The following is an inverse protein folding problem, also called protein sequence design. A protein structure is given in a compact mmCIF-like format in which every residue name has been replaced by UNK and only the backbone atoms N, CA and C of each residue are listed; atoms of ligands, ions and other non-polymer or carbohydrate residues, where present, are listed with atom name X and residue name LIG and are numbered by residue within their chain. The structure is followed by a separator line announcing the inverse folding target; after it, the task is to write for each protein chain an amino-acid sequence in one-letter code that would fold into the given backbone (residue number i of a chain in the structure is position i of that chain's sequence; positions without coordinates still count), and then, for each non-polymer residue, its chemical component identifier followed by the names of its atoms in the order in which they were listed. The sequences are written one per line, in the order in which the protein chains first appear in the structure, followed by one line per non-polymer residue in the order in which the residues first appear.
data_IF_992913740017
#
_entry.id   IF_992913740017
#
_cell.length_a   1.000
_cell.length_b   1.000
_cell.length_c   1.000
_cell.angle_alpha   90.00
_cell.angle_beta   90.00
_cell.angle_gamma   90.00
#
_symmetry.space_group_name_H-M   'P 1'
#
loop_
_entity.id
_entity.type
_entity.pdbx_description
1 polymer ?
#
# COMPACT_ATOMS: atom_id res chain seq x y z
N UNK A 1 -25.05 -13.16 3.25
CA UNK A 1 -23.99 -13.95 3.84
C UNK A 1 -23.00 -12.64 3.43
N UNK A 2 -22.28 -12.81 4.29
CA UNK A 2 -20.96 -11.25 4.38
C UNK A 2 -19.74 -12.44 3.73
N UNK A 3 -19.41 -11.82 2.65
CA UNK A 3 -18.41 -12.26 1.63
C UNK A 3 -17.17 -12.42 3.13
N UNK A 4 -16.89 -13.22 3.68
CA UNK A 4 -15.88 -13.55 4.45
C UNK A 4 -14.55 -13.60 3.65
N UNK A 5 -14.93 -13.81 2.47
CA UNK A 5 -13.39 -14.23 1.28
C UNK A 5 -12.72 -13.12 1.48
N UNK A 6 -10.86 -13.58 1.63
CA UNK A 6 -10.06 -12.73 1.38
C UNK A 6 -9.81 -13.02 0.47
N UNK A 7 -9.53 -11.54 -0.26
CA UNK A 7 -8.93 -11.89 -2.05
C UNK A 7 -7.55 -10.72 -1.77
N UNK A 8 -7.12 -11.53 -3.07
CA UNK A 8 -5.91 -10.96 -3.17
C UNK A 8 -6.07 -10.28 -5.15
N UNK A 9 -5.64 -8.70 -4.81
CA UNK A 9 -6.07 -8.36 -6.30
C UNK A 9 -4.82 -6.97 -6.82
N UNK A 10 -5.02 -6.67 -8.23
CA UNK A 10 -4.54 -5.06 -8.56
C UNK A 10 -4.76 -4.11 -7.88
N UNK A 11 -3.79 -3.31 -7.43
CA UNK A 11 -4.45 -1.70 -6.99
C UNK A 11 -5.04 -1.11 -8.06
N UNK A 12 -6.01 -0.35 -7.58
CA UNK A 12 -6.72 0.73 -8.20
C UNK A 12 -6.72 1.86 -7.42
N UNK A 13 -6.38 2.87 -8.60
CA UNK A 13 -6.38 4.48 -8.16
C UNK A 13 -7.07 5.09 -6.76
N UNK A 14 -8.40 4.40 -6.77
CA UNK A 14 -8.72 4.63 -5.40
C UNK A 14 -8.69 3.76 -3.79
N UNK A 15 -7.74 3.12 -4.06
CA UNK A 15 -7.55 2.20 -2.88
C UNK A 15 -6.22 3.26 -1.96
N UNK A 16 -5.63 4.16 -2.87
CA UNK A 16 -4.84 4.94 -2.41
C UNK A 16 -4.74 5.49 -1.20
N UNK A 17 -6.31 6.44 -1.00
CA UNK A 17 -6.28 6.44 0.74
C UNK A 17 -6.21 5.54 1.97
N UNK A 18 -6.76 4.60 1.39
CA UNK A 18 -6.80 2.92 2.41
C UNK A 18 -5.40 2.97 2.65
N UNK A 19 -4.64 2.29 1.26
CA UNK A 19 -2.97 2.09 1.88
C UNK A 19 -2.20 3.53 2.94
N UNK A 20 -2.78 4.19 2.31
CA UNK A 20 -2.09 5.40 3.29
C UNK A 20 -1.98 5.55 4.59
N UNK A 21 -3.74 4.86 5.02
CA UNK A 21 -4.11 4.45 6.48
C UNK A 21 -3.56 3.37 7.19
N UNK A 22 -3.20 2.08 6.39
CA UNK A 22 -2.28 1.13 6.39
C UNK A 22 -0.59 1.50 6.35
N UNK A 23 -0.36 2.13 6.19
CA UNK A 23 1.30 2.57 5.98
C UNK A 23 1.45 3.54 7.36
N UNK A 24 0.62 4.50 7.61
CA UNK A 24 0.65 5.33 8.95
C UNK A 24 0.54 4.75 9.93
N UNK A 25 -0.55 3.82 10.23
CA UNK A 25 -0.75 2.50 11.18
C UNK A 25 0.43 1.36 11.26
N UNK A 26 0.74 1.69 10.17
CA UNK A 26 2.32 0.30 10.18
C UNK A 26 3.57 0.83 10.51
N UNK A 27 3.57 2.40 10.29
CA UNK A 27 4.81 2.94 10.32
C UNK A 27 5.41 2.87 11.74
N UNK A 28 7.01 2.61 11.59
CA UNK A 28 7.43 2.20 13.58
C UNK A 28 9.15 2.47 12.96
N UNK A 29 9.47 3.54 13.92
CA UNK A 29 11.28 3.07 13.44
C UNK A 29 12.25 2.22 14.04
N UNK A 30 11.25 1.46 14.71
CA UNK A 30 11.57 -0.31 14.46
C UNK A 30 11.93 -0.82 13.12
N UNK A 31 10.74 -0.71 12.09
CA UNK A 31 10.57 -1.37 11.03
C UNK A 31 10.88 -0.45 10.06
N UNK A 32 11.15 0.84 10.00
CA UNK A 32 11.41 1.89 8.98
C UNK A 32 12.39 3.28 9.25
N UNK A 33 13.37 2.67 8.61
CA UNK A 33 14.64 3.90 8.04
C UNK A 33 14.26 5.35 8.00
N UNK A 34 12.96 5.54 7.29
CA UNK A 34 12.94 6.69 6.60
C UNK A 34 11.89 7.24 7.41
N UNK A 35 11.51 8.68 7.80
CA UNK A 35 10.65 9.11 8.42
C UNK A 35 9.34 9.27 7.79
N UNK A 36 7.88 8.87 8.85
CA UNK A 36 6.89 8.82 8.26
C UNK A 36 6.36 9.96 7.40
N UNK A 37 5.72 9.35 6.33
CA UNK A 37 5.29 10.75 5.23
C UNK A 37 3.94 11.37 6.11
N UNK A 38 4.16 12.47 4.93
CA UNK A 38 3.60 13.72 4.86
C UNK A 38 1.75 13.16 5.16
N UNK A 39 1.31 14.00 5.73
CA UNK A 39 -0.41 13.46 6.03
C UNK A 39 -0.95 14.35 4.70
N UNK A 40 -0.49 14.78 3.57
CA UNK A 40 -1.26 15.13 2.34
C UNK A 40 -0.44 14.66 0.89
N UNK A 41 0.42 13.74 1.81
CA UNK A 41 1.80 12.48 0.94
C UNK A 41 0.70 11.30 -0.34
N UNK A 42 1.22 11.18 -1.67
CA UNK A 42 0.20 10.52 -2.13
C UNK A 42 0.98 8.85 -1.91
N UNK A 43 0.00 8.23 -1.94
CA UNK A 43 0.29 6.70 -2.19
C UNK A 43 0.85 6.36 -3.89
N UNK A 44 0.61 6.83 -4.31
CA UNK A 44 0.46 6.83 -6.13
C UNK A 44 0.84 8.24 -6.37
N UNK A 45 2.51 8.25 -6.92
CA UNK A 45 2.55 9.64 -8.20
C UNK A 45 3.22 9.14 -9.50
N UNK A 46 3.41 10.12 -9.84
CA UNK A 46 3.86 10.19 -11.61
C UNK A 46 5.12 8.74 -11.47
N UNK A 47 6.11 8.83 -10.77
CA UNK A 47 6.70 7.77 -10.57
C UNK A 47 6.55 6.16 -10.90
N UNK A 48 5.35 6.14 -9.60
CA UNK A 48 4.85 5.04 -9.50
C UNK A 48 3.55 5.00 -8.67
N UNK A 49 3.01 4.53 -10.43
CA UNK A 49 1.39 4.34 -10.43
C UNK A 49 0.80 3.06 -9.26
N UNK A 50 -0.31 2.27 -9.74
CA UNK A 50 -0.95 1.62 -9.25
C UNK A 50 -0.18 -0.08 -9.11
N UNK A 51 0.53 -0.16 -10.83
CA UNK A 51 1.13 -1.27 -11.24
C UNK A 51 2.01 -2.06 -10.54
N UNK A 52 3.45 -1.67 -9.12
CA UNK A 52 3.81 -2.32 -8.65
C UNK A 52 2.78 -3.02 -7.10
N UNK A 53 1.46 -2.47 -7.00
CA UNK A 53 0.50 -2.86 -5.57
C UNK A 53 -0.30 -4.01 -6.18
N UNK A 54 -0.37 -4.87 -5.08
CA UNK A 54 -1.19 -5.83 -5.10
C UNK A 54 -1.87 -5.57 -3.54
N UNK A 55 -3.15 -5.65 -3.81
CA UNK A 55 -3.73 -5.64 -2.24
C UNK A 55 -4.89 -6.55 -1.92
N UNK A 56 -4.99 -7.09 -0.32
CA UNK A 56 -5.09 -7.75 0.20
C UNK A 56 -7.03 -7.33 0.54
N UNK A 57 -8.09 -7.85 -0.16
CA UNK A 57 -9.12 -7.27 0.34
C UNK A 57 -10.15 -8.37 1.09
N UNK A 58 -10.82 -7.83 1.98
CA UNK A 58 -11.50 -8.92 2.88
C UNK A 58 -13.02 -8.01 3.10
N UNK A 59 -13.97 -8.67 3.05
CA UNK A 59 -15.34 -8.06 2.95
C UNK A 59 -15.84 -6.76 2.92
N UNK A 60 -15.11 -6.50 1.26
CA UNK A 60 -14.94 -5.08 0.51
C UNK A 60 -13.80 -4.01 1.51
N UNK A 61 -13.23 -4.35 2.14
CA UNK A 61 -12.33 -3.75 2.96
C UNK A 61 -10.85 -4.19 2.51
N UNK A 62 -10.03 -3.16 2.23
CA UNK A 62 -8.45 -3.09 2.22
C UNK A 62 -8.09 -3.46 3.20
N UNK A 63 -6.98 -4.02 3.60
CA UNK A 63 -6.86 -4.88 4.76
C UNK A 63 -5.29 -5.30 4.77
N UNK A 64 -4.62 -5.01 4.04
CA UNK A 64 -2.78 -5.12 3.85
C UNK A 64 -2.60 -5.07 1.86
N UNK A 65 -1.79 -4.60 1.39
CA UNK A 65 -0.76 -4.33 0.63
C UNK A 65 0.44 -5.44 0.36
N UNK A 66 0.83 -5.35 -0.67
CA UNK A 66 2.35 -5.11 -0.80
C UNK A 66 3.06 -4.18 -1.84
N UNK A 67 4.06 -3.88 -1.87
CA UNK A 67 4.44 -2.77 -2.81
C UNK A 67 5.93 -3.56 -3.45
N UNK A 68 6.01 -3.68 -4.86
CA UNK A 68 7.38 -4.57 -5.48
C UNK A 68 7.97 -3.88 -6.66
N UNK A 69 9.27 -3.53 -6.51
CA UNK A 69 9.67 -2.39 -7.34
C UNK A 69 10.81 -3.24 -7.64
N UNK A 70 11.64 -3.20 -8.97
CA UNK A 70 12.83 -3.15 -9.31
C UNK A 70 13.95 -2.92 -8.12
N UNK A 71 14.99 -3.66 -7.43
CA UNK A 71 15.69 -3.58 -6.89
C UNK A 71 16.72 -2.21 -7.34
N UNK A 72 17.20 -1.36 -6.18
CA UNK A 72 18.04 -0.20 -6.91
C UNK A 72 19.50 -0.46 -7.10
N UNK A 73 19.90 -0.18 -7.94
CA UNK A 73 21.55 -0.69 -8.56
C UNK A 73 22.20 -0.58 -7.57
N UNK A 74 23.55 -1.61 -7.59
CA UNK A 74 24.80 -1.50 -6.60
C UNK A 74 25.61 -0.88 -7.77
N UNK A 75 25.98 0.17 -7.43
CA UNK A 75 27.71 0.91 -8.88
C UNK A 75 28.79 0.22 -7.90
#
# INVERSE_FOLDING_TARGET
MLNDDLTIRRASTSDGPALMALERAGWSWLSDVMPQRAEDALMFDERYGVEPFLVAELAGRVVGYIRQIPPTPLV
#
